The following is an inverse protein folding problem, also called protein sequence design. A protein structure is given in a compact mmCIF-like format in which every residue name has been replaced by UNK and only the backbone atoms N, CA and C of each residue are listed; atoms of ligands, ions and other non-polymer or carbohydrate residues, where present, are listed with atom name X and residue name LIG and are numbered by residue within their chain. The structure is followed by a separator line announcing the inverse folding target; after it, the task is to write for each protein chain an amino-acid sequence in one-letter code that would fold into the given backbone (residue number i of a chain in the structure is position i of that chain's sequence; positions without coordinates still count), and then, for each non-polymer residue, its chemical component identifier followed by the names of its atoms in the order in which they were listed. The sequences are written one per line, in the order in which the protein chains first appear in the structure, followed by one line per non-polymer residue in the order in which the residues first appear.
data_IF_498427723008
#
_entry.id   IF_498427723008
#
_cell.length_a   1.000
_cell.length_b   1.000
_cell.length_c   1.000
_cell.angle_alpha   90.00
_cell.angle_beta   90.00
_cell.angle_gamma   90.00
#
_symmetry.space_group_name_H-M   'P 1'
#
loop_
_entity.id
_entity.type
_entity.pdbx_description
1 polymer ?
#
# COMPACT_ATOMS: atom_id res chain seq x y z
N UNK A 1 29.37 32.45 -0.86
CA UNK A 1 29.48 32.74 0.57
C UNK A 1 27.96 33.01 1.14
N UNK A 2 27.14 31.98 1.54
CA UNK A 2 27.87 31.06 2.45
C UNK A 2 26.90 29.85 2.77
N UNK A 3 27.67 29.19 2.70
CA UNK A 3 27.27 27.57 3.11
C UNK A 3 26.15 27.71 3.89
N UNK A 4 24.89 26.96 3.99
CA UNK A 4 24.30 26.09 4.80
C UNK A 4 24.40 24.93 4.57
N UNK A 5 25.52 24.13 5.01
CA UNK A 5 25.57 22.44 5.22
C UNK A 5 24.39 22.06 6.38
N UNK A 6 23.36 21.41 6.13
CA UNK A 6 23.08 20.69 6.80
C UNK A 6 22.81 18.87 6.48
N UNK A 7 24.12 18.86 5.91
CA UNK A 7 24.55 17.20 6.25
C UNK A 7 23.93 16.62 7.12
N UNK A 8 22.81 15.91 7.09
CA UNK A 8 22.01 14.77 7.97
C UNK A 8 20.62 14.55 7.30
N UNK A 9 20.90 13.08 6.77
CA UNK A 9 20.55 12.10 7.20
C UNK A 9 20.30 10.96 6.09
N UNK A 10 21.32 10.48 5.76
CA UNK A 10 21.77 9.08 4.45
C UNK A 10 21.00 7.88 5.50
N UNK A 11 19.50 8.06 5.83
CA UNK A 11 19.19 7.08 7.15
C UNK A 11 18.02 6.81 7.13
N UNK A 12 16.65 7.27 5.95
CA UNK A 12 15.72 6.92 6.06
C UNK A 12 15.53 6.41 3.94
N UNK A 13 15.72 5.65 3.57
CA UNK A 13 14.93 5.22 2.56
C UNK A 13 13.38 5.17 2.97
N UNK A 14 12.33 6.20 3.19
CA UNK A 14 10.99 6.08 3.39
C UNK A 14 10.76 4.60 3.17
N UNK A 15 9.98 3.58 3.81
CA UNK A 15 9.86 1.98 3.85
C UNK A 15 8.69 2.38 2.63
N UNK A 16 8.58 1.77 1.97
CA UNK A 16 7.27 1.77 0.64
C UNK A 16 6.03 1.48 1.64
N UNK A 17 5.05 2.34 1.33
CA UNK A 17 3.90 2.26 2.16
C UNK A 17 3.33 1.08 1.62
N UNK A 18 3.59 -0.01 2.51
CA UNK A 18 2.84 -1.43 1.95
C UNK A 18 1.51 -1.84 1.99
N UNK A 19 0.61 -0.67 2.64
CA UNK A 19 -0.91 -0.47 3.37
C UNK A 19 -1.16 0.36 2.19
N UNK A 20 -2.38 -0.34 1.46
CA UNK A 20 -3.40 0.90 0.28
C UNK A 20 -4.15 2.05 1.58
N UNK A 21 -3.52 3.01 1.22
CA UNK A 21 -4.14 4.25 2.26
C UNK A 21 -5.31 4.32 2.12
N UNK A 22 -6.03 4.89 3.47
CA UNK A 22 -7.59 4.82 3.80
C UNK A 22 -8.01 6.52 3.70
N UNK A 23 -8.47 6.93 2.71
CA UNK A 23 -8.80 8.42 2.86
C UNK A 23 -10.15 9.08 3.70
N UNK A 24 -11.49 7.89 3.65
CA UNK A 24 -12.32 7.92 5.03
C UNK A 24 -13.54 6.56 3.99
N UNK A 25 -14.55 7.29 4.77
CA UNK A 25 -15.44 6.91 3.82
C UNK A 25 -16.89 7.95 3.31
N UNK A 26 -17.55 7.55 2.17
CA UNK A 26 -18.32 8.54 1.55
C UNK A 26 -19.75 7.58 2.11
N UNK A 27 -21.17 8.12 1.35
CA UNK A 27 -22.47 8.08 1.30
C UNK A 27 -22.98 8.07 -0.43
N UNK A 28 -23.33 7.29 -0.82
CA UNK A 28 -23.57 7.37 -2.11
C UNK A 28 -25.60 7.39 -2.27
N UNK A 29 -26.40 9.01 -2.02
CA UNK A 29 -27.71 8.63 -1.83
C UNK A 29 -28.37 7.90 -2.93
N UNK A 30 -28.15 7.54 -4.10
CA UNK A 30 -28.46 7.01 -4.92
C UNK A 30 -28.55 5.13 -4.86
N UNK A 31 -27.66 4.90 -3.72
CA UNK A 31 -27.78 3.26 -3.29
C UNK A 31 -28.92 3.24 -2.55
N UNK A 32 -29.65 2.90 -3.05
CA UNK A 32 -30.84 2.63 -2.27
C UNK A 32 -31.03 1.92 -0.80
N UNK A 33 -30.25 1.43 -0.44
CA UNK A 33 -30.27 0.63 0.93
C UNK A 33 -29.27 1.65 2.29
N UNK A 34 -29.92 1.69 3.42
CA UNK A 34 -29.69 2.58 4.33
C UNK A 34 -28.08 2.00 4.70
N UNK A 35 -26.94 1.07 4.13
CA UNK A 35 -26.02 0.36 4.55
C UNK A 35 -24.66 1.04 3.43
N UNK A 36 -24.87 1.89 2.82
CA UNK A 36 -24.56 2.30 1.96
C UNK A 36 -22.93 3.15 1.75
N UNK A 37 -22.08 3.30 2.70
CA UNK A 37 -21.39 3.66 2.64
C UNK A 37 -19.94 3.32 2.09
N UNK A 38 -19.53 3.68 1.47
CA UNK A 38 -18.51 3.02 0.10
C UNK A 38 -17.03 3.86 1.22
N UNK A 39 -15.90 3.01 0.95
CA UNK A 39 -14.79 3.41 1.37
C UNK A 39 -13.63 4.08 0.36
N UNK A 40 -12.86 5.12 0.66
CA UNK A 40 -12.66 6.06 -0.28
C UNK A 40 -10.86 5.46 0.04
N UNK A 41 -11.00 5.01 -0.58
CA UNK A 41 -8.99 4.24 -0.55
C UNK A 41 -8.60 4.48 -2.25
N UNK A 42 -6.82 4.97 -1.89
CA UNK A 42 -5.51 4.59 -2.91
C UNK A 42 -5.64 3.62 -3.95
N UNK A 43 -5.99 4.69 -5.26
CA UNK A 43 -6.25 3.42 -6.10
C UNK A 43 -5.07 2.76 -6.76
N UNK A 44 -5.43 1.25 -6.94
CA UNK A 44 -3.90 0.30 -7.05
C UNK A 44 -4.25 0.38 -8.86
N UNK A 45 -3.60 1.35 -9.33
CA UNK A 45 -3.65 0.98 -10.92
C UNK A 45 -3.09 -0.20 -11.48
N UNK A 46 -1.88 -0.79 -11.07
CA UNK A 46 -1.86 -2.08 -10.93
C UNK A 46 -2.39 -3.55 -10.84
N UNK A 47 -3.49 -3.22 -9.60
CA UNK A 47 -5.07 -4.18 -9.97
C UNK A 47 -4.57 -4.97 -8.59
N UNK A 48 -5.47 -6.09 -8.81
CA UNK A 48 -4.90 -6.67 -7.63
C UNK A 48 -4.15 -8.03 -7.83
N UNK A 49 -3.33 -8.10 -6.71
CA UNK A 49 -2.50 -9.25 -6.70
C UNK A 49 -2.42 -10.65 -6.73
N UNK A 50 -3.72 -10.83 -6.44
CA UNK A 50 -4.28 -12.28 -6.73
C UNK A 50 -4.12 -12.56 -8.07
N UNK A 51 -5.66 -11.82 -8.93
CA UNK A 51 -4.94 -12.03 -10.29
C UNK A 51 -4.12 -11.51 -10.43
N UNK A 52 -3.17 -10.63 -10.84
CA UNK A 52 -1.61 -11.04 -11.00
C UNK A 52 -0.91 -11.89 -10.87
N UNK A 53 -0.58 -12.66 -9.85
CA UNK A 53 -0.28 -13.72 -9.33
C UNK A 53 -0.55 -14.54 -10.02
N UNK A 54 -2.06 -14.92 -10.21
CA UNK A 54 -2.95 -16.27 -11.40
C UNK A 54 -2.44 -16.14 -12.70
N UNK A 55 -2.44 -14.76 -13.06
CA UNK A 55 -1.82 -14.55 -14.70
C UNK A 55 -0.49 -14.92 -14.83
N UNK A 56 0.44 -14.19 -14.06
CA UNK A 56 2.09 -14.36 -13.99
C UNK A 56 2.73 -14.86 -13.26
N UNK A 57 2.34 -15.82 -12.36
CA UNK A 57 3.04 -17.25 -11.57
C UNK A 57 4.06 -17.78 -11.94
N UNK A 58 4.19 -18.47 -13.12
CA UNK A 58 5.10 -19.02 -14.41
C UNK A 58 6.09 -18.18 -14.57
N UNK A 59 6.07 -16.72 -14.90
CA UNK A 59 6.83 -16.04 -15.74
C UNK A 59 7.56 -15.18 -14.48
N UNK A 60 6.80 -15.01 -13.29
CA UNK A 60 7.76 -13.92 -12.38
C UNK A 60 8.95 -14.57 -11.50
N UNK A 61 10.05 -14.38 -11.78
CA UNK A 61 11.43 -14.52 -10.82
C UNK A 61 11.36 -15.22 -9.61
N UNK A 62 12.09 -15.80 -9.21
CA UNK A 62 12.03 -16.05 -7.47
C UNK A 62 12.59 -14.91 -6.82
N UNK A 63 13.15 -14.05 -7.03
CA UNK A 63 13.28 -12.77 -6.39
C UNK A 63 12.61 -11.61 -6.39
N UNK A 64 11.51 -11.41 -7.56
CA UNK A 64 10.35 -10.97 -7.38
C UNK A 64 9.08 -11.66 -6.62
N UNK A 65 9.68 -12.89 -6.38
CA UNK A 65 8.21 -13.92 -5.78
C UNK A 65 9.11 -13.48 -4.28
N UNK A 66 10.38 -13.46 -4.05
CA UNK A 66 10.45 -12.93 -2.52
C UNK A 66 10.00 -11.63 -2.40
N UNK A 67 10.21 -10.67 -2.82
CA UNK A 67 9.72 -9.32 -2.80
C UNK A 67 8.20 -9.46 -2.38
N UNK A 68 7.32 -10.14 -3.43
CA UNK A 68 5.83 -9.74 -3.29
C UNK A 68 5.78 -10.52 -1.70
N UNK A 69 6.31 -11.34 -1.09
CA UNK A 69 6.02 -11.92 0.23
C UNK A 69 6.44 -11.05 1.02
N UNK A 70 7.97 -10.08 1.15
CA UNK A 70 8.24 -9.33 2.30
C UNK A 70 7.52 -8.28 1.91
N UNK A 71 7.02 -7.24 0.82
CA UNK A 71 6.12 -6.50 1.22
C UNK A 71 4.43 -6.84 1.72
N UNK A 72 4.10 -7.70 0.98
CA UNK A 72 2.38 -8.57 2.43
C UNK A 72 3.00 -9.05 3.77
N UNK A 73 4.15 -9.48 4.11
CA UNK A 73 4.18 -9.14 5.94
C UNK A 73 4.39 -8.06 6.25
N UNK A 74 5.55 -6.54 5.69
CA UNK A 74 5.61 -5.39 6.51
C UNK A 74 4.29 -4.90 6.26
N UNK A 75 3.21 -4.56 5.35
CA UNK A 75 2.05 -4.34 5.48
C UNK A 75 1.08 -5.01 6.44
N UNK A 76 1.40 -6.09 6.38
CA UNK A 76 0.50 -6.53 7.66
C UNK A 76 0.80 -6.18 8.76
N UNK A 77 2.52 -6.23 9.33
CA UNK A 77 3.04 -5.77 10.91
C UNK A 77 2.60 -4.00 10.75
N UNK A 78 2.79 -3.54 9.62
CA UNK A 78 2.42 -2.11 9.84
C UNK A 78 0.92 -1.89 10.01
N UNK A 79 -0.18 -2.59 9.63
CA UNK A 79 -1.33 -2.24 9.97
C UNK A 79 -1.96 -2.78 11.56
N UNK A 80 -0.77 -3.67 12.15
CA UNK A 80 -1.19 -4.36 13.50
C UNK A 80 -0.55 -3.07 14.15
N UNK A 81 0.15 -2.76 13.85
CA UNK A 81 0.98 -1.63 15.13
C UNK A 81 0.33 -0.02 14.76
N UNK A 82 -0.90 0.34 13.86
CA UNK A 82 -1.63 1.04 13.56
C UNK A 82 -2.54 1.30 14.84
N UNK A 83 -3.03 0.10 14.85
CA UNK A 83 -4.67 -0.28 15.43
C UNK A 83 -4.88 -0.42 17.04
N UNK A 84 -3.26 0.11 17.86
CA UNK A 84 -3.73 -0.11 19.04
C UNK A 84 -3.65 1.36 19.71
#
# INVERSE_FOLDING_TARGET
MTNHHTYTDYGRVSEPNMVIKTYGFTKDPRLDSLDNYLLVMEYAPSGDLYKYLQNNFTEIDWRKKAFIIYFTINGYLNFKHIGK
#
